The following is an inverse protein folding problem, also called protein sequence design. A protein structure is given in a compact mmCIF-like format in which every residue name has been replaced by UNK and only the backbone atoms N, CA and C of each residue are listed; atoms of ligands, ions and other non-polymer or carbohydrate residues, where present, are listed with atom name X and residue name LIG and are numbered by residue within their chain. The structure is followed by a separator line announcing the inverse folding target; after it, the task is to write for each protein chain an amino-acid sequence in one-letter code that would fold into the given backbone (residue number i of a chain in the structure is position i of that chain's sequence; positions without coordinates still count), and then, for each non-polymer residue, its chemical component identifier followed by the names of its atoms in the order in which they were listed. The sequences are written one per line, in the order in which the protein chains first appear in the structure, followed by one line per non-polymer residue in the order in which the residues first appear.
data_IF_543392498998
#
_entry.id   IF_543392498998
#
_cell.length_a   1.000
_cell.length_b   1.000
_cell.length_c   1.000
_cell.angle_alpha   90.00
_cell.angle_beta   90.00
_cell.angle_gamma   90.00
#
_symmetry.space_group_name_H-M   'P 1'
#
loop_
_entity.id
_entity.type
_entity.pdbx_description
1 polymer ?
#
# COMPACT_ATOMS: atom_id res chain seq x y z
N UNK A 1 46.36 -8.96 -15.11
CA UNK A 1 46.82 -7.50 -15.01
C UNK A 1 46.09 -6.98 -16.36
N UNK A 2 45.00 -6.70 -16.81
CA UNK A 2 44.45 -6.18 -18.04
C UNK A 2 43.21 -5.29 -17.70
N UNK A 3 43.12 -3.91 -18.11
CA UNK A 3 41.99 -3.36 -17.22
C UNK A 3 40.99 -3.41 -18.66
N UNK A 4 40.00 -3.50 -18.90
CA UNK A 4 38.62 -3.45 -20.05
C UNK A 4 37.95 -2.55 -19.24
N UNK A 5 38.39 -1.15 -20.58
CA UNK A 5 37.42 0.20 -19.96
C UNK A 5 36.36 0.17 -20.28
N UNK A 6 35.43 1.56 -20.10
CA UNK A 6 34.52 1.84 -20.74
C UNK A 6 33.41 1.54 -20.69
N UNK A 7 32.48 1.76 -19.68
CA UNK A 7 30.72 1.62 -19.43
C UNK A 7 30.34 3.15 -20.46
N UNK A 8 29.33 2.88 -21.59
CA UNK A 8 28.84 3.66 -22.11
C UNK A 8 27.71 4.28 -21.48
N UNK A 9 27.75 5.74 -20.90
CA UNK A 9 26.77 6.32 -19.86
C UNK A 9 25.55 6.77 -20.94
N UNK A 10 24.57 6.37 -21.40
CA UNK A 10 23.48 6.93 -22.01
C UNK A 10 22.67 7.83 -21.59
N UNK A 11 22.88 9.16 -21.79
CA UNK A 11 21.89 10.13 -21.35
C UNK A 11 20.61 10.11 -21.68
N UNK A 12 19.86 10.31 -21.05
CA UNK A 12 18.35 10.46 -21.81
C UNK A 12 17.80 11.36 -21.19
N UNK A 13 17.51 12.44 -22.67
CA UNK A 13 17.10 13.68 -22.27
C UNK A 13 15.70 14.09 -21.15
N UNK A 14 15.89 14.79 -20.81
CA UNK A 14 14.76 15.57 -19.70
C UNK A 14 13.11 15.54 -20.75
N UNK A 15 12.10 14.93 -19.74
CA UNK A 15 10.89 14.53 -20.65
C UNK A 15 10.37 14.98 -19.42
N UNK A 16 9.17 16.07 -19.70
CA UNK A 16 8.12 16.42 -19.21
C UNK A 16 7.29 15.44 -17.72
N UNK A 17 7.65 15.58 -16.66
CA UNK A 17 7.06 15.15 -15.53
C UNK A 17 5.42 15.76 -15.49
N UNK A 18 4.95 14.54 -15.61
CA UNK A 18 3.21 14.95 -15.82
C UNK A 18 2.79 13.53 -14.38
N UNK A 19 2.35 14.11 -13.53
CA UNK A 19 2.02 13.69 -12.03
C UNK A 19 0.42 12.57 -12.52
N UNK A 20 0.88 11.64 -12.14
CA UNK A 20 -0.70 10.73 -12.27
C UNK A 20 -1.79 11.10 -10.98
N UNK A 21 -2.87 10.70 -11.34
CA UNK A 21 -3.83 10.94 -9.98
C UNK A 21 -3.96 10.15 -9.03
N UNK A 22 -3.27 10.62 -7.48
CA UNK A 22 -3.50 10.13 -6.74
C UNK A 22 -4.35 9.89 -5.85
N UNK A 23 -4.38 8.69 -4.55
CA UNK A 23 -4.95 8.75 -3.52
C UNK A 23 -4.65 9.82 -2.39
N UNK A 24 -5.31 10.79 -1.51
CA UNK A 24 -4.93 12.13 -0.77
C UNK A 24 -5.69 11.50 0.46
N UNK A 25 -4.89 11.71 1.32
CA UNK A 25 -5.07 11.64 2.72
C UNK A 25 -4.63 13.38 3.39
N UNK A 26 -5.14 13.54 4.26
CA UNK A 26 -5.11 15.01 4.61
C UNK A 26 -5.41 14.77 6.41
N UNK A 27 -4.80 14.79 6.95
CA UNK A 27 -4.52 14.86 8.50
C UNK A 27 -4.37 16.30 9.31
N UNK A 28 -5.76 17.15 9.22
CA UNK A 28 -5.25 18.08 10.39
C UNK A 28 -4.88 17.92 11.71
N UNK A 29 -3.88 18.96 12.00
CA UNK A 29 -3.25 19.17 13.48
C UNK A 29 -4.33 20.25 14.25
N UNK A 30 -4.88 19.50 14.77
CA UNK A 30 -4.96 20.52 16.40
C UNK A 30 -4.45 20.84 17.18
N UNK A 31 -3.76 21.69 17.58
CA UNK A 31 -3.13 21.89 18.97
C UNK A 31 -4.11 22.92 19.90
N UNK A 32 -4.55 22.44 21.04
CA UNK A 32 -4.79 23.21 22.18
C UNK A 32 -4.38 23.28 23.20
N UNK A 33 -3.70 24.18 23.93
CA UNK A 33 -3.26 23.85 25.29
C UNK A 33 -3.92 24.65 26.32
N UNK A 34 -3.75 23.95 27.28
CA UNK A 34 -4.01 24.06 28.60
C UNK A 34 -4.80 25.26 29.35
N UNK A 35 -6.02 24.83 30.22
CA UNK A 35 -6.74 25.37 31.35
C UNK A 35 -6.80 24.47 32.43
N UNK A 36 -6.64 24.31 33.84
CA UNK A 36 -7.37 23.76 34.62
C UNK A 36 -8.16 23.94 35.24
N UNK A 37 -9.19 23.66 35.77
CA UNK A 37 -9.67 23.03 37.47
C UNK A 37 -11.10 23.04 37.60
N UNK A 38 -11.18 21.85 38.55
CA UNK A 38 -11.46 21.95 39.91
C UNK A 38 -13.45 21.26 39.60
N UNK A 39 -13.51 20.06 40.41
CA UNK A 39 -14.47 19.31 40.61
C UNK A 39 -16.12 20.06 41.38
N UNK A 40 -17.28 19.02 40.70
CA UNK A 40 -18.53 18.63 41.79
C UNK A 40 -18.51 18.10 41.26
N UNK A 41 -19.16 16.92 42.56
CA UNK A 41 -19.66 15.73 42.79
C UNK A 41 -21.26 16.13 42.75
N UNK A 42 -21.92 15.38 41.76
CA UNK A 42 -23.73 15.19 43.26
C UNK A 42 -24.23 14.03 41.77
N UNK A 43 -24.63 12.60 42.49
CA UNK A 43 -25.27 11.77 42.28
C UNK A 43 -26.90 11.80 43.39
N UNK A 44 -27.97 11.47 41.83
CA UNK A 44 -29.23 11.14 42.16
C UNK A 44 -29.83 9.76 41.44
N UNK A 45 -30.27 9.31 41.94
CA UNK A 45 -30.83 7.34 41.68
C UNK A 45 -32.10 7.51 41.11
N UNK A 46 -31.99 6.17 40.28
CA UNK A 46 -33.37 5.36 40.37
C UNK A 46 -34.88 5.76 39.45
N UNK A 47 -34.89 4.82 38.48
CA UNK A 47 -36.54 4.38 37.85
C UNK A 47 -37.34 4.66 37.91
N UNK A 48 -38.22 4.67 36.94
CA UNK A 48 -39.18 3.74 36.69
C UNK A 48 -39.31 3.55 34.93
N UNK A 49 -40.02 2.58 34.63
CA UNK A 49 -40.92 1.90 33.43
C UNK A 49 -42.38 2.66 33.05
N UNK A 50 -42.43 2.88 31.71
CA UNK A 50 -43.28 2.20 30.87
C UNK A 50 -43.47 2.23 29.61
N UNK A 51 -43.91 1.12 28.95
CA UNK A 51 -44.43 1.00 27.58
C UNK A 51 -44.63 1.82 26.56
N UNK A 52 -43.96 1.49 25.31
CA UNK A 52 -45.26 2.18 24.24
C UNK A 52 -44.83 0.88 22.85
N UNK A 53 -45.54 0.07 22.67
CA UNK A 53 -45.53 -0.51 21.67
C UNK A 53 -46.31 -0.25 20.31
N UNK A 54 -45.37 0.06 19.59
CA UNK A 54 -46.12 0.45 17.66
C UNK A 54 -45.42 -0.09 17.15
N UNK A 55 -46.41 -1.14 16.84
CA UNK A 55 -45.98 -2.39 15.30
C UNK A 55 -46.16 -1.36 14.17
N UNK A 56 -44.91 -1.19 13.51
CA UNK A 56 -45.32 -0.68 11.92
C UNK A 56 -44.58 -2.31 11.44
N UNK A 57 -45.82 -2.15 10.41
CA UNK A 57 -46.28 -3.18 9.14
C UNK A 57 -45.41 -2.44 8.28
N UNK A 58 -44.62 -2.95 7.61
CA UNK A 58 -43.36 -2.89 6.30
C UNK A 58 -44.83 -3.69 5.33
N UNK A 59 -44.92 -2.66 3.99
CA UNK A 59 -45.65 -3.14 3.21
C UNK A 59 -44.64 -3.87 2.24
N UNK A 60 -45.34 -4.87 1.39
CA UNK A 60 -44.63 -5.99 0.30
C UNK A 60 -43.70 -5.19 -0.94
N UNK A 61 -42.69 -6.60 -0.66
CA UNK A 61 -41.57 -6.04 -2.11
C UNK A 61 -41.78 -5.70 -3.27
N UNK A 62 -41.78 -4.57 -3.72
CA UNK A 62 -42.10 -3.89 -5.23
C UNK A 62 -41.42 -4.76 -6.12
N UNK A 63 -41.38 -5.42 -7.18
CA UNK A 63 -41.07 -6.20 -8.37
C UNK A 63 -39.98 -5.32 -8.42
N UNK A 64 -38.37 -6.21 -9.12
CA UNK A 64 -37.56 -5.72 -9.18
C UNK A 64 -37.56 -5.81 -11.06
N UNK A 65 -37.27 -4.66 -11.67
CA UNK A 65 -37.31 -5.04 -13.12
C UNK A 65 -36.28 -5.93 -14.11
N UNK A 66 -36.75 -6.88 -14.57
CA UNK A 66 -35.30 -7.71 -15.33
C UNK A 66 -34.41 -6.84 -16.18
N UNK A 67 -32.91 -7.25 -15.66
CA UNK A 67 -32.03 -6.72 -15.68
C UNK A 67 -31.36 -8.11 -17.41
N UNK A 68 -32.23 -7.24 -18.53
CA UNK A 68 -31.49 -8.20 -20.01
C UNK A 68 -30.07 -8.35 -19.79
N UNK A 69 -29.95 -9.58 -19.87
CA UNK A 69 -28.74 -10.26 -19.65
C UNK A 69 -28.05 -9.78 -21.18
N UNK A 70 -27.20 -9.20 -21.29
CA UNK A 70 -26.29 -8.26 -21.91
C UNK A 70 -25.12 -9.26 -21.76
N UNK A 71 -24.71 -10.20 -22.78
CA UNK A 71 -23.37 -11.23 -22.86
C UNK A 71 -22.37 -10.26 -22.71
N UNK A 72 -21.68 -9.59 -21.62
CA UNK A 72 -20.84 -8.88 -21.52
C UNK A 72 -19.53 -10.43 -22.26
N UNK A 73 -19.04 -10.17 -23.18
CA UNK A 73 -17.93 -11.33 -22.97
C UNK A 73 -16.44 -10.49 -22.59
N UNK A 74 -16.03 -11.27 -22.13
CA UNK A 74 -14.52 -10.86 -21.17
C UNK A 74 -13.51 -11.71 -21.98
N UNK A 75 -13.97 -11.00 -23.00
CA UNK A 75 -12.50 -11.21 -24.25
C UNK A 75 -11.66 -9.77 -24.37
N UNK A 76 -9.96 -9.64 -23.55
CA UNK A 76 -9.88 -8.95 -24.10
C UNK A 76 -9.53 -7.73 -23.33
N UNK A 77 -9.96 -7.05 -22.35
CA UNK A 77 -10.06 -5.71 -22.06
C UNK A 77 -8.13 -5.80 -21.18
N UNK A 78 -7.45 -6.23 -22.38
CA UNK A 78 -6.06 -6.44 -21.76
C UNK A 78 -5.71 -5.24 -21.46
N UNK A 79 -5.23 -5.27 -19.92
CA UNK A 79 -3.92 -3.76 -19.54
C UNK A 79 -3.09 -3.54 -21.00
N UNK A 80 -2.94 -4.53 -21.78
CA UNK A 80 -1.78 -4.11 -22.90
C UNK A 80 -2.32 -3.05 -23.44
N UNK A 81 -3.42 -2.46 -23.88
CA UNK A 81 -4.20 -1.36 -24.46
C UNK A 81 -3.67 0.03 -23.80
N UNK A 82 -3.99 -0.01 -22.72
CA UNK A 82 -3.70 1.15 -21.60
C UNK A 82 -2.16 1.59 -21.31
N UNK A 83 -1.24 0.35 -21.87
CA UNK A 83 0.26 0.45 -21.14
C UNK A 83 0.50 2.32 -22.70
N UNK A 84 0.23 2.28 -23.72
CA UNK A 84 0.27 3.08 -24.21
C UNK A 84 0.83 4.42 -23.61
N UNK A 85 -0.43 4.71 -22.47
CA UNK A 85 -0.05 5.97 -21.95
C UNK A 85 0.32 5.63 -20.46
N UNK A 86 0.69 4.35 -19.95
CA UNK A 86 1.78 4.32 -18.38
C UNK A 86 3.35 4.00 -19.04
N UNK A 87 4.05 4.76 -18.18
CA UNK A 87 5.34 5.05 -18.29
C UNK A 87 6.26 4.23 -17.74
N UNK A 88 7.31 3.83 -17.43
CA UNK A 88 8.18 3.53 -15.87
C UNK A 88 8.67 4.83 -15.25
N UNK A 89 8.43 5.50 -14.20
CA UNK A 89 8.81 6.15 -13.63
C UNK A 89 10.25 6.28 -13.12
N UNK A 90 10.73 7.51 -13.19
CA UNK A 90 12.34 7.76 -12.58
C UNK A 90 12.08 8.14 -11.44
N UNK A 91 12.60 7.54 -10.41
CA UNK A 91 12.74 8.02 -8.87
C UNK A 91 13.44 9.52 -8.87
N UNK A 92 13.41 10.30 -7.94
CA UNK A 92 13.89 11.46 -7.88
C UNK A 92 14.43 11.55 -6.15
N UNK A 93 15.58 10.76 -5.99
CA UNK A 93 15.81 10.87 -4.40
C UNK A 93 16.27 11.49 -4.03
N UNK A 94 16.94 12.58 -4.90
CA UNK A 94 17.69 13.96 -4.04
C UNK A 94 16.36 14.90 -4.16
N UNK A 95 15.91 15.79 -2.78
CA UNK A 95 15.17 16.90 -2.97
C UNK A 95 15.38 17.83 -4.15
N UNK A 96 14.50 17.85 -5.00
CA UNK A 96 14.57 18.97 -6.03
C UNK A 96 13.38 20.40 -5.72
N UNK A 97 14.02 21.56 -5.57
CA UNK A 97 12.29 22.46 -5.75
C UNK A 97 11.51 22.80 -6.57
N UNK A 98 10.62 23.16 -6.82
CA UNK A 98 9.70 22.94 -7.74
C UNK A 98 9.19 24.81 -7.68
N UNK A 99 8.71 24.79 -9.17
CA UNK A 99 8.53 26.06 -9.22
C UNK A 99 7.11 26.43 -8.89
N UNK A 100 7.04 27.62 -8.24
CA UNK A 100 5.57 27.65 -7.66
C UNK A 100 4.98 29.52 -7.96
N UNK A 101 3.89 28.44 -8.80
CA UNK A 101 2.94 29.68 -9.46
C UNK A 101 2.06 30.15 -7.82
N UNK A 102 1.70 31.66 -7.85
CA UNK A 102 0.56 32.01 -6.73
C UNK A 102 1.41 31.98 -5.48
N UNK A 103 0.71 31.61 -4.11
CA UNK A 103 1.36 32.02 -2.79
C UNK A 103 0.74 31.15 -2.21
N UNK A 104 1.39 30.55 -1.48
CA UNK A 104 1.27 29.19 -0.49
C UNK A 104 0.19 29.83 0.82
N UNK A 105 -0.54 29.70 1.43
CA UNK A 105 -1.12 29.64 3.07
C UNK A 105 0.36 29.20 3.65
N UNK A 106 1.03 30.73 4.67
CA UNK A 106 1.42 30.29 5.86
C UNK A 106 1.40 29.33 6.47
N UNK A 107 0.60 29.02 6.90
CA UNK A 107 0.11 27.49 7.86
C UNK A 107 0.44 26.51 7.63
N UNK A 108 0.60 26.84 5.93
CA UNK A 108 0.36 24.92 5.05
C UNK A 108 1.82 24.52 5.38
N UNK A 109 2.33 24.13 6.51
CA UNK A 109 3.82 23.33 6.26
C UNK A 109 4.06 22.09 6.74
N UNK A 110 4.36 21.05 6.31
CA UNK A 110 4.39 19.43 6.82
C UNK A 110 4.86 18.62 5.23
N UNK A 111 4.09 17.89 4.95
CA UNK A 111 4.40 16.56 3.96
C UNK A 111 3.01 15.84 3.86
N UNK A 112 3.42 16.18 2.04
CA UNK A 112 2.02 15.23 1.74
C UNK A 112 2.89 13.94 0.74
N UNK A 113 2.25 12.65 1.33
CA UNK A 113 2.83 11.76 0.38
C UNK A 113 1.42 10.95 -0.44
N UNK A 114 1.96 10.72 -1.49
CA UNK A 114 1.18 9.74 -2.51
C UNK A 114 2.10 8.68 -3.21
N UNK A 115 1.14 7.62 -3.30
CA UNK A 115 1.24 6.34 -4.02
C UNK A 115 0.99 6.45 -5.23
N UNK A 116 2.11 5.77 -6.17
CA UNK A 116 2.22 5.82 -7.57
C UNK A 116 2.14 4.72 -8.13
N UNK A 117 1.71 4.19 -9.65
CA UNK A 117 2.34 2.92 -10.24
C UNK A 117 3.99 3.91 -10.88
N UNK A 118 5.04 2.75 -10.18
CA UNK A 118 6.45 2.96 -10.59
C UNK A 118 6.88 2.35 -11.70
N UNK A 119 6.64 0.93 -12.00
CA UNK A 119 7.41 0.00 -12.94
C UNK A 119 6.43 -0.78 -13.15
N UNK A 120 6.06 -0.72 -14.87
CA UNK A 120 5.22 -1.90 -15.06
C UNK A 120 5.70 -3.09 -16.07
N UNK A 121 6.73 -2.81 -16.52
CA UNK A 121 7.73 -3.54 -17.09
C UNK A 121 8.98 -3.33 -16.92
N UNK A 122 9.49 -4.26 -17.01
CA UNK A 122 11.28 -5.12 -16.83
C UNK A 122 11.90 -5.68 -18.10
N UNK A 123 12.64 -4.91 -18.51
CA UNK A 123 13.54 -5.98 -19.69
C UNK A 123 14.33 -6.21 -18.88
N UNK A 124 14.50 -7.30 -19.79
CA UNK A 124 15.73 -8.64 -19.01
C UNK A 124 16.36 -9.36 -20.53
N UNK A 125 17.96 -9.50 -20.62
CA UNK A 125 18.51 -10.43 -21.40
C UNK A 125 18.09 -11.67 -21.21
N UNK A 126 17.85 -12.64 -22.38
CA UNK A 126 17.38 -14.06 -22.38
C UNK A 126 17.94 -14.69 -23.42
N UNK A 127 19.05 -15.54 -23.11
CA UNK A 127 19.49 -16.65 -24.73
C UNK A 127 18.59 -17.71 -24.93
N UNK A 128 18.90 -17.37 -26.45
CA UNK A 128 17.75 -18.11 -27.29
C UNK A 128 18.43 -18.55 -28.33
N UNK A 129 18.27 -19.95 -28.95
CA UNK A 129 18.33 -20.51 -30.04
C UNK A 129 17.76 -20.29 -31.13
N UNK A 130 18.74 -19.70 -32.27
CA UNK A 130 18.03 -18.63 -33.33
C UNK A 130 19.14 -19.63 -34.58
N UNK A 131 18.01 -20.58 -35.14
CA UNK A 131 18.90 -21.51 -36.50
C UNK A 131 20.28 -21.97 -35.67
N UNK A 132 20.04 -22.76 -33.89
CA UNK A 132 21.23 -23.29 -33.72
C UNK A 132 22.00 -22.81 -33.05
N UNK A 133 22.32 -21.39 -33.58
CA UNK A 133 23.26 -20.28 -32.58
C UNK A 133 22.46 -20.22 -31.39
N UNK A 134 23.26 -19.87 -30.39
CA UNK A 134 23.07 -19.18 -29.13
C UNK A 134 22.96 -17.68 -29.23
N UNK A 135 21.76 -16.97 -29.24
CA UNK A 135 21.32 -15.46 -29.17
C UNK A 135 20.58 -14.81 -28.27
N UNK A 136 21.63 -13.31 -27.99
CA UNK A 136 21.37 -12.45 -26.46
C UNK A 136 19.78 -11.59 -26.78
N UNK A 137 18.48 -12.60 -26.75
CA UNK A 137 17.69 -11.26 -27.05
C UNK A 137 16.77 -10.56 -25.99
N UNK A 138 16.33 -9.69 -26.08
CA UNK A 138 15.36 -8.62 -24.68
C UNK A 138 13.89 -9.11 -24.90
N UNK A 139 13.83 -9.97 -23.50
CA UNK A 139 12.21 -9.97 -23.25
C UNK A 139 11.94 -9.06 -22.46
N UNK A 140 10.97 -8.96 -21.91
CA UNK A 140 9.90 -7.58 -21.17
C UNK A 140 9.16 -8.45 -20.13
N UNK A 141 9.29 -8.62 -18.93
CA UNK A 141 8.66 -8.90 -17.93
C UNK A 141 7.68 -7.41 -17.54
N UNK A 142 6.49 -8.48 -17.77
CA UNK A 142 5.20 -7.22 -17.93
C UNK A 142 3.95 -7.34 -16.26
N UNK A 143 3.89 -6.48 -15.79
CA UNK A 143 2.67 -6.82 -14.58
C UNK A 143 1.42 -7.00 -15.41
N UNK A 144 0.81 -7.87 -14.85
CA UNK A 144 -0.52 -8.34 -15.41
C UNK A 144 -1.42 -7.35 -15.09
N UNK A 145 -1.94 -6.22 -13.65
CA UNK A 145 -2.42 -5.79 -13.47
C UNK A 145 -1.78 -4.50 -13.02
N UNK A 146 -2.91 -2.95 -13.07
CA UNK A 146 -1.95 -1.72 -12.35
C UNK A 146 -1.50 -2.11 -10.88
N UNK A 147 -2.72 -2.78 -10.35
CA UNK A 147 -1.85 -2.82 -8.81
C UNK A 147 -0.75 -3.92 -8.11
N UNK A 148 0.11 -4.60 -9.27
CA UNK A 148 1.09 -4.85 -9.16
C UNK A 148 2.64 -4.57 -9.53
N UNK A 149 2.45 -3.10 -9.89
CA UNK A 149 3.43 -2.53 -10.10
C UNK A 149 4.63 -2.45 -9.14
N UNK A 150 5.60 -1.99 -9.53
CA UNK A 150 6.82 -1.78 -8.53
C UNK A 150 6.19 -0.34 -8.23
N UNK A 151 6.08 -0.30 -7.09
CA UNK A 151 5.20 1.41 -6.69
C UNK A 151 6.44 2.13 -6.43
N UNK A 152 5.74 3.89 -6.55
CA UNK A 152 6.97 4.93 -6.08
C UNK A 152 6.36 5.59 -5.38
N UNK A 153 6.45 6.13 -4.33
CA UNK A 153 6.37 6.79 -3.01
C UNK A 153 6.80 7.50 -3.67
N UNK A 154 5.81 9.16 -3.37
CA UNK A 154 6.48 10.08 -3.66
C UNK A 154 6.22 11.34 -2.41
N UNK A 155 7.08 12.21 -2.36
CA UNK A 155 6.75 13.24 -1.07
C UNK A 155 6.77 14.92 -1.79
N UNK A 156 6.06 15.59 -1.16
CA UNK A 156 6.15 17.13 -1.53
C UNK A 156 6.10 17.22 -0.10
N UNK A 157 6.93 18.47 0.08
CA UNK A 157 7.30 19.22 1.71
C UNK A 157 7.09 20.56 1.11
N UNK A 158 5.69 21.07 1.84
CA UNK A 158 5.70 22.24 1.99
C UNK A 158 6.19 23.35 2.85
N UNK A 159 6.76 24.41 2.58
CA UNK A 159 7.08 25.82 3.62
C UNK A 159 6.10 26.78 3.12
N UNK A 160 5.37 27.07 3.86
CA UNK A 160 4.19 28.07 3.63
C UNK A 160 5.00 29.51 3.45
N UNK A 161 5.54 29.54 4.94
CA UNK A 161 6.26 30.67 5.00
C UNK A 161 7.19 31.21 3.98
N UNK A 162 7.50 30.15 3.32
CA UNK A 162 9.06 30.07 2.39
C UNK A 162 8.56 30.48 0.67
N UNK A 163 7.13 30.29 0.77
CA UNK A 163 6.47 29.53 -0.57
C UNK A 163 7.22 28.85 -1.43
N UNK A 164 7.64 27.36 -0.77
CA UNK A 164 8.55 26.79 -1.36
C UNK A 164 7.99 25.12 -1.28
N UNK A 165 8.02 24.65 -1.93
CA UNK A 165 7.69 23.32 -2.30
C UNK A 165 8.81 22.39 -2.88
N UNK A 166 9.57 21.61 -2.25
CA UNK A 166 10.07 20.19 -2.49
C UNK A 166 9.32 18.90 -2.93
N UNK A 167 9.92 18.46 -3.88
CA UNK A 167 9.78 17.19 -4.23
C UNK A 167 10.63 16.11 -4.09
N UNK A 168 10.35 15.10 -4.05
CA UNK A 168 11.36 13.84 -3.87
C UNK A 168 10.03 12.64 -4.02
N UNK A 169 10.94 11.22 -4.69
CA UNK A 169 10.09 9.99 -5.09
C UNK A 169 11.24 8.94 -4.68
N UNK A 170 10.96 7.96 -4.22
CA UNK A 170 11.76 6.44 -4.21
C UNK A 170 10.39 5.97 -4.94
N UNK A 171 11.53 4.64 -5.20
CA UNK A 171 11.12 3.42 -5.24
C UNK A 171 11.09 2.17 -4.20
N UNK A 172 10.42 2.29 -3.12
CA UNK A 172 10.96 1.21 -2.25
C UNK A 172 11.42 -0.18 -2.34
N UNK A 173 10.31 -1.17 -3.17
CA UNK A 173 11.08 -2.60 -4.11
C UNK A 173 11.71 -2.23 -4.98
N UNK A 174 12.64 -1.48 -5.10
CA UNK A 174 13.47 -1.13 -6.32
C UNK A 174 14.49 -2.45 -6.38
N UNK A 175 14.63 -3.65 -5.54
CA UNK A 175 15.29 -4.48 -5.76
C UNK A 175 14.51 -6.29 -6.08
N UNK A 176 13.20 -5.55 -6.20
CA UNK A 176 12.32 -6.25 -7.21
C UNK A 176 12.50 -6.07 -8.51
N UNK A 177 12.96 -5.11 -9.12
CA UNK A 177 13.27 -4.84 -10.97
C UNK A 177 14.71 -5.70 -11.03
N UNK A 178 15.50 -5.64 -10.27
CA UNK A 178 16.62 -6.36 -10.51
C UNK A 178 16.62 -8.44 -10.21
N UNK A 179 15.65 -8.25 -9.49
CA UNK A 179 15.26 -9.95 -9.54
C UNK A 179 14.39 -10.59 -10.47
N UNK A 180 13.66 -9.64 -11.29
CA UNK A 180 13.23 -10.04 -12.65
C UNK A 180 14.03 -10.20 -13.46
N UNK A 181 14.57 -8.80 -13.47
CA UNK A 181 15.90 -9.37 -14.73
C UNK A 181 17.31 -10.45 -14.50
N UNK A 182 17.59 -10.84 -13.60
CA UNK A 182 18.38 -11.37 -12.85
C UNK A 182 17.39 -12.98 -12.92
N UNK A 183 16.42 -13.55 -12.76
CA UNK A 183 15.81 -14.88 -12.72
C UNK A 183 14.59 -14.34 -13.66
N UNK A 184 14.71 -13.80 -14.44
CA UNK A 184 13.27 -13.74 -15.36
C UNK A 184 12.00 -13.79 -15.29
N UNK A 185 11.98 -13.51 -14.04
CA UNK A 185 10.34 -13.52 -13.57
C UNK A 185 10.47 -12.92 -11.64
N UNK A 186 9.63 -13.12 -10.90
CA UNK A 186 9.63 -12.40 -9.96
C UNK A 186 8.74 -13.41 -8.42
N UNK A 187 9.21 -13.80 -7.44
CA UNK A 187 8.52 -14.40 -6.36
C UNK A 187 8.30 -13.29 -5.23
N UNK A 188 7.44 -13.31 -4.81
CA UNK A 188 6.93 -12.41 -3.91
C UNK A 188 7.14 -12.73 -2.63
N UNK A 189 7.81 -12.45 -1.45
CA UNK A 189 7.96 -12.99 -0.14
C UNK A 189 6.83 -13.66 0.52
N UNK A 190 5.64 -12.97 0.42
CA UNK A 190 4.94 -13.01 1.08
C UNK A 190 3.69 -13.55 -0.16
N UNK A 191 2.71 -14.26 0.18
CA UNK A 191 1.62 -14.57 -0.21
C UNK A 191 1.03 -13.65 -0.65
N UNK A 192 -0.12 -13.20 -1.63
CA UNK A 192 -1.17 -12.14 -2.13
C UNK A 192 -0.40 -11.00 -1.72
N UNK A 193 0.81 -10.28 -2.14
CA UNK A 193 1.58 -9.20 -2.65
C UNK A 193 1.56 -8.98 -4.18
N UNK A 194 1.21 -9.66 -4.83
CA UNK A 194 0.32 -9.50 -6.03
C UNK A 194 -1.21 -10.08 -6.50
N UNK A 195 -1.34 -9.20 -7.09
CA UNK A 195 -2.71 -9.45 -7.09
C UNK A 195 -3.12 -10.62 -8.59
N UNK A 196 -2.73 -10.10 -9.81
CA UNK A 196 -3.05 -10.89 -11.56
C UNK A 196 -1.71 -11.44 -11.87
N UNK A 197 -0.69 -11.06 -11.24
CA UNK A 197 0.05 -11.68 -12.19
C UNK A 197 1.11 -12.51 -12.61
N UNK A 198 1.50 -13.06 -13.89
CA UNK A 198 2.07 -14.67 -13.61
C UNK A 198 3.38 -13.93 -13.57
N UNK A 199 4.36 -14.46 -12.85
CA UNK A 199 5.22 -14.38 -11.98
C UNK A 199 6.26 -15.22 -12.87
N UNK A 200 6.06 -15.80 -14.09
CA UNK A 200 6.90 -17.06 -14.59
C UNK A 200 7.63 -17.33 -13.47
N UNK A 201 7.49 -17.90 -12.18
CA UNK A 201 7.98 -18.86 -11.42
C UNK A 201 6.61 -20.24 -11.07
N UNK A 202 7.62 -21.36 -10.93
CA UNK A 202 6.68 -22.34 -10.78
C UNK A 202 6.14 -22.37 -9.67
N UNK A 203 4.83 -23.31 -9.74
CA UNK A 203 3.93 -23.61 -8.11
C UNK A 203 4.77 -24.16 -7.53
N UNK A 204 5.59 -24.93 -7.61
CA UNK A 204 7.05 -25.25 -6.60
C UNK A 204 7.66 -24.62 -5.79
N UNK A 205 8.22 -23.43 -6.87
CA UNK A 205 8.80 -22.50 -5.88
C UNK A 205 8.38 -21.49 -5.03
N UNK A 206 7.04 -21.17 -5.59
CA UNK A 206 6.19 -20.59 -4.64
C UNK A 206 5.73 -21.25 -3.30
N UNK A 207 5.97 -22.79 -3.44
CA UNK A 207 5.02 -23.74 -2.09
C UNK A 207 6.76 -23.85 -1.16
N UNK A 208 8.05 -23.88 -2.20
CA UNK A 208 9.36 -23.88 -1.00
C UNK A 208 9.83 -22.57 -0.37
N UNK A 209 8.96 -21.32 -0.79
CA UNK A 209 9.82 -20.04 -0.57
C UNK A 209 8.80 -19.81 0.92
N UNK A 210 7.98 -20.61 1.21
CA UNK A 210 6.94 -20.03 2.34
C UNK A 210 7.67 -20.17 4.03
N UNK A 211 9.53 -20.27 4.03
CA UNK A 211 9.80 -19.86 4.98
C UNK A 211 9.73 -18.77 5.42
N UNK A 212 8.90 -18.64 6.41
CA UNK A 212 8.65 -17.00 7.43
C UNK A 212 10.28 -16.47 7.79
N UNK A 213 10.87 -16.40 6.88
CA UNK A 213 11.95 -15.56 6.45
C UNK A 213 11.30 -13.57 6.38
N UNK A 214 11.70 -13.13 7.30
CA UNK A 214 11.21 -11.27 7.20
C UNK A 214 11.35 -11.02 6.00
N UNK A 215 10.07 -10.54 5.27
CA UNK A 215 10.75 -9.78 3.68
C UNK A 215 11.31 -8.95 3.58
N UNK A 216 12.77 -8.71 2.80
CA UNK A 216 13.67 -7.49 2.60
C UNK A 216 12.54 -6.48 2.28
N UNK A 217 12.46 -5.54 2.63
CA UNK A 217 11.80 -4.03 2.59
C UNK A 217 11.98 -3.45 0.87
N UNK A 218 13.32 -4.24 0.68
CA UNK A 218 13.25 -3.54 -1.13
C UNK A 218 13.10 -4.53 -2.11
N UNK A 219 11.79 -5.61 -1.94
CA UNK A 219 11.98 -6.73 -2.71
C UNK A 219 10.30 -6.42 -2.49
N UNK A 220 9.39 -5.98 -1.27
CA UNK A 220 7.82 -6.30 -1.26
C UNK A 220 7.32 -4.71 -2.16
N UNK A 221 6.85 -5.19 -2.90
CA UNK A 221 5.61 -3.56 -3.66
C UNK A 221 4.69 -3.71 -2.57
N UNK A 222 4.69 -2.46 -2.13
CA UNK A 222 3.65 -2.14 -0.93
C UNK A 222 3.24 -0.93 -2.01
N UNK A 223 2.06 -1.28 -2.89
CA UNK A 223 1.33 -0.47 -3.84
C UNK A 223 0.14 -0.14 -3.74
N UNK A 224 -0.97 -0.60 -2.66
CA UNK A 224 -1.88 0.03 -2.30
C UNK A 224 -2.36 1.27 -1.71
N UNK A 225 -1.80 1.35 -0.75
CA UNK A 225 -2.20 2.58 0.44
C UNK A 225 -0.81 2.87 0.60
N UNK A 226 -0.67 4.28 0.87
CA UNK A 226 -0.14 5.16 2.02
C UNK A 226 -0.08 5.42 3.27
N UNK A 227 -0.19 5.81 4.28
CA UNK A 227 -0.41 5.98 5.76
C UNK A 227 0.73 6.65 6.72
N UNK A 228 0.24 7.36 7.35
CA UNK A 228 1.05 7.75 8.98
C UNK A 228 -0.06 7.35 9.70
N UNK A 229 0.27 5.99 10.05
CA UNK A 229 -0.13 5.04 11.49
C UNK A 229 0.09 5.73 12.63
N UNK A 230 -1.02 6.73 13.35
CA UNK A 230 -0.65 7.04 14.78
C UNK A 230 -0.17 6.03 16.07
N UNK A 231 -0.43 4.82 16.06
CA UNK A 231 0.29 4.40 17.18
C UNK A 231 1.96 4.06 17.22
N UNK A 232 2.15 3.84 15.70
CA UNK A 232 3.44 3.29 15.50
C UNK A 232 4.38 4.46 15.74
N UNK A 233 4.21 5.59 15.37
CA UNK A 233 4.65 7.32 15.26
C UNK A 233 5.08 7.52 16.92
N UNK A 234 4.67 7.05 17.92
CA UNK A 234 4.27 7.17 19.18
C UNK A 234 6.36 7.82 19.93
N UNK A 235 7.09 6.68 19.45
CA UNK A 235 8.23 7.21 20.08
C UNK A 235 9.28 8.06 19.29
N UNK A 236 8.21 8.94 18.66
CA UNK A 236 8.87 10.34 18.15
C UNK A 236 9.78 9.89 16.54
N UNK A 237 9.79 8.82 16.30
CA UNK A 237 9.87 8.60 14.92
C UNK A 237 8.94 8.93 13.85
N UNK A 238 9.06 9.81 13.01
CA UNK A 238 8.09 9.64 11.54
C UNK A 238 8.11 8.68 10.64
N UNK A 239 7.54 7.52 10.32
CA UNK A 239 7.49 6.30 9.47
C UNK A 239 6.21 6.98 8.59
N UNK A 240 6.45 6.57 7.93
CA UNK A 240 4.90 6.54 6.71
C UNK A 240 5.56 5.01 6.02
N UNK A 241 3.69 4.43 6.26
CA UNK A 241 3.52 2.98 6.23
C UNK A 241 2.97 2.89 4.52
N UNK A 242 3.71 2.03 3.49
CA UNK A 242 2.98 1.57 2.70
C UNK A 242 2.19 0.32 3.17
N UNK A 243 1.73 0.00 2.26
CA UNK A 243 0.99 -1.22 2.28
C UNK A 243 -0.29 -1.66 0.77
N UNK A 244 -0.02 -3.22 0.75
CA UNK A 244 -0.87 -4.07 0.25
C UNK A 244 -1.53 -5.09 0.67
N UNK A 245 -1.96 -6.20 -0.22
CA UNK A 245 -3.25 -6.96 0.78
C UNK A 245 -2.42 -7.90 1.23
N UNK A 246 -1.11 -8.02 1.19
CA UNK A 246 -0.70 -8.89 2.33
C UNK A 246 -0.50 -8.51 3.78
N UNK A 247 -0.29 -9.59 4.99
CA UNK A 247 -0.42 -9.79 6.20
C UNK A 247 0.76 -8.96 6.57
N UNK A 248 1.14 -8.02 6.11
CA UNK A 248 2.42 -6.84 6.44
C UNK A 248 2.44 -5.45 5.90
N UNK A 249 3.19 -4.45 6.65
CA UNK A 249 3.38 -3.07 6.09
C UNK A 249 4.89 -3.14 6.13
N UNK A 250 4.96 -1.75 4.85
CA UNK A 250 6.27 -1.39 4.86
C UNK A 250 6.59 -0.16 5.06
N UNK A 251 7.88 0.12 6.21
CA UNK A 251 7.94 1.23 6.76
C UNK A 251 9.34 2.10 6.06
N UNK A 252 8.88 3.13 5.72
CA UNK A 252 9.96 4.49 5.02
C UNK A 252 10.18 5.43 6.18
N UNK A 253 11.36 5.92 6.27
CA UNK A 253 11.41 7.30 7.14
C UNK A 253 10.64 8.54 6.01
N UNK A 254 10.22 9.10 7.00
CA UNK A 254 9.14 10.03 6.64
C UNK A 254 9.73 11.15 5.66
N UNK A 255 11.15 11.78 6.44
CA UNK A 255 11.61 12.80 6.05
C UNK A 255 12.71 12.09 4.87
N UNK A 256 13.25 11.25 4.80
CA UNK A 256 14.17 10.78 3.60
C UNK A 256 13.83 9.66 2.56
N UNK A 257 12.48 8.99 2.63
CA UNK A 257 11.79 7.69 2.08
C UNK A 257 12.77 6.76 2.10
N UNK A 258 13.89 6.76 2.70
CA UNK A 258 14.77 5.38 3.18
C UNK A 258 14.12 4.51 3.55
N UNK A 259 14.08 2.76 3.20
CA UNK A 259 13.31 1.99 3.59
C UNK A 259 14.13 1.56 5.32
N UNK A 260 12.84 1.84 6.23
CA UNK A 260 13.59 0.98 7.78
C UNK A 260 12.99 -0.08 7.35
N UNK A 261 11.89 -0.93 7.54
CA UNK A 261 11.39 -2.24 7.76
C UNK A 261 10.21 -2.51 7.40
N UNK A 262 10.07 -4.29 7.24
CA UNK A 262 9.25 -4.52 7.19
C UNK A 262 8.58 -5.35 8.56
N UNK A 263 6.89 -4.82 8.78
CA UNK A 263 6.43 -5.61 9.98
C UNK A 263 5.31 -6.34 9.45
N UNK A 264 5.03 -7.65 9.90
CA UNK A 264 3.64 -8.24 9.84
C UNK A 264 2.57 -8.45 10.60
N UNK A 265 1.64 -8.52 10.70
CA UNK A 265 0.63 -7.76 11.80
C UNK A 265 0.97 -8.88 12.52
N UNK A 266 1.14 -9.94 12.29
CA UNK A 266 1.28 -11.66 13.40
C UNK A 266 2.59 -11.71 14.23
N UNK A 267 3.38 -11.13 13.55
CA UNK A 267 4.39 -10.38 14.65
C UNK A 267 4.06 -9.00 15.81
N UNK A 268 3.10 -8.62 14.91
CA UNK A 268 2.73 -7.29 16.59
C UNK A 268 1.74 -8.16 17.06
N UNK A 269 1.04 -8.72 16.77
CA UNK A 269 0.09 -9.84 17.67
C UNK A 269 0.09 -11.05 17.26
N UNK A 270 0.52 -12.56 18.07
CA UNK A 270 0.28 -13.80 17.38
C UNK A 270 -1.43 -14.03 17.23
N UNK A 271 -1.98 -12.91 17.31
CA UNK A 271 -3.60 -12.99 17.24
C UNK A 271 -4.49 -12.78 15.69
N UNK A 272 -3.12 -11.79 15.20
CA UNK A 272 -3.70 -10.96 14.11
C UNK A 272 -3.23 -11.91 12.80
N UNK A 273 -3.59 -13.12 12.98
CA UNK A 273 -3.71 -14.16 11.66
C UNK A 273 -4.17 -13.92 10.52
N UNK A 274 -3.10 -14.58 9.43
CA UNK A 274 -3.67 -14.41 8.09
C UNK A 274 -2.53 -14.30 6.95
N UNK A 275 -2.93 -14.28 6.14
CA UNK A 275 -2.33 -14.34 5.03
C UNK A 275 -2.11 -12.87 4.29
N UNK A 276 -3.51 -12.12 4.51
CA UNK A 276 -4.02 -10.66 3.67
C UNK A 276 -4.20 -9.66 5.12
N UNK A 277 -3.77 -8.70 4.82
CA UNK A 277 -4.92 -7.72 5.72
C UNK A 277 -5.37 -6.67 4.58
N UNK A 278 -6.18 -5.69 5.03
CA UNK A 278 -6.52 -4.57 4.57
C UNK A 278 -5.71 -3.74 4.57
N UNK A 279 -5.56 -3.15 3.33
CA UNK A 279 -4.15 -1.79 3.00
C UNK A 279 -4.84 -0.27 3.69
N UNK A 280 -5.89 -0.62 4.14
CA UNK A 280 -6.87 0.47 4.42
C UNK A 280 -7.22 0.38 5.94
N UNK A 281 -6.33 0.83 7.04
CA UNK A 281 -6.70 0.60 8.38
C UNK A 281 -7.41 2.13 9.01
N UNK A 282 -8.53 2.37 9.59
CA UNK A 282 -9.21 3.30 10.18
C UNK A 282 -8.30 3.83 11.68
N UNK A 283 -8.34 5.00 11.13
CA UNK A 283 -8.03 5.77 12.60
C UNK A 283 -8.81 6.69 13.48
N UNK A 284 -9.63 6.13 14.27
CA UNK A 284 -10.10 6.48 15.69
C UNK A 284 -9.84 8.07 15.93
N UNK A 285 -10.01 9.11 15.91
CA UNK A 285 -9.06 10.51 16.84
C UNK A 285 -9.85 10.31 18.12
N UNK A 286 -11.10 10.17 18.26
CA UNK A 286 -11.61 9.68 19.56
C UNK A 286 -10.76 8.60 20.86
N UNK A 287 -10.83 7.85 20.38
CA UNK A 287 -10.71 6.75 21.12
C UNK A 287 -8.81 6.41 21.20
N UNK A 288 -8.47 6.83 20.07
CA UNK A 288 -7.34 7.09 19.58
C UNK A 288 -6.82 5.19 18.99
N UNK A 289 -7.39 5.08 18.71
CA UNK A 289 -7.20 3.35 18.01
C UNK A 289 -7.00 3.43 16.64
N UNK A 290 -6.04 2.88 15.92
CA UNK A 290 -5.88 2.13 14.76
C UNK A 290 -6.87 0.88 14.96
N UNK A 291 -7.63 0.62 13.79
CA UNK A 291 -8.78 -0.35 13.39
C UNK A 291 -8.39 -0.71 12.37
N UNK A 292 -7.88 -2.46 12.15
CA UNK A 292 -7.65 -3.30 11.05
C UNK A 292 -8.41 -4.73 11.21
N UNK A 293 -8.35 -5.45 10.12
CA UNK A 293 -8.29 -6.53 10.22
C UNK A 293 -7.51 -7.78 9.56
N UNK A 294 -7.03 -8.85 9.49
CA UNK A 294 -6.74 -9.80 8.78
C UNK A 294 -7.70 -10.92 8.06
N UNK A 295 -7.24 -11.51 7.64
CA UNK A 295 -7.58 -12.77 6.77
C UNK A 295 -6.91 -13.72 6.46
N UNK A 296 -7.43 -14.72 7.16
CA UNK A 296 -6.80 -16.09 7.22
C UNK A 296 -7.82 -16.87 6.10
N UNK A 297 -7.16 -17.73 5.32
CA UNK A 297 -7.63 -18.21 4.48
C UNK A 297 -7.63 -20.01 4.95
N UNK A 298 -8.88 -20.32 5.00
CA UNK A 298 -8.66 -22.31 4.48
C UNK A 298 -9.38 -22.57 4.03
N UNK A 299 -9.23 -23.97 4.25
CA UNK A 299 -9.89 -24.86 2.76
C UNK A 299 -11.46 -24.61 2.40
N UNK A 300 -12.16 -24.59 3.91
CA UNK A 300 -13.78 -24.47 3.19
C UNK A 300 -14.33 -22.77 3.91
N UNK A 301 -12.94 -22.07 4.92
CA UNK A 301 -13.62 -20.97 5.20
C UNK A 301 -12.54 -20.11 5.85
N UNK A 302 -12.70 -18.63 5.72
CA UNK A 302 -12.28 -17.46 5.70
C UNK A 302 -12.67 -17.25 6.83
N UNK A 303 -11.77 -17.13 7.66
CA UNK A 303 -11.95 -15.81 8.98
C UNK A 303 -11.11 -14.28 8.82
N UNK A 304 -11.71 -13.96 9.56
CA UNK A 304 -11.80 -12.51 9.74
C UNK A 304 -11.22 -12.09 10.94
N UNK A 305 -10.29 -11.66 11.34
CA UNK A 305 -9.52 -11.24 12.75
C UNK A 305 -9.29 -9.74 12.44
N UNK A 306 -11.01 -9.14 13.52
CA UNK A 306 -10.78 -7.65 13.33
C UNK A 306 -9.85 -7.28 14.69
N UNK A 307 -8.86 -6.35 14.90
CA UNK A 307 -7.96 -5.72 15.74
C UNK A 307 -7.68 -3.95 16.18
N UNK A 308 -7.43 -3.86 17.29
CA UNK A 308 -7.80 -2.28 17.49
C UNK A 308 -6.05 -2.42 17.97
N UNK A 309 -5.45 -1.63 17.84
CA UNK A 309 -4.33 -0.97 18.19
C UNK A 309 -3.98 0.60 19.07
N UNK A 310 -3.56 0.86 19.72
CA UNK A 310 -3.30 2.34 20.42
C UNK A 310 -1.50 2.54 20.78
N UNK A 311 -1.40 3.60 20.98
CA UNK A 311 -0.09 3.70 22.15
C UNK A 311 0.17 3.36 22.96
N UNK A 312 -1.05 2.89 23.88
CA UNK A 312 -0.98 2.67 25.24
C UNK A 312 -0.65 0.72 24.88
N UNK A 313 -1.38 0.24 24.30
CA UNK A 313 -1.13 -1.21 24.25
C UNK A 313 -0.76 -1.46 22.32
N UNK A 314 0.24 -1.44 21.95
CA UNK A 314 1.13 -0.71 20.67
C UNK A 314 1.14 -2.59 20.67
N UNK A 315 1.22 -3.38 21.11
CA UNK A 315 0.44 -5.34 20.31
C UNK A 315 -0.85 -5.26 20.15
N UNK A 316 -1.81 -4.08 20.54
CA UNK A 316 -2.86 -4.22 20.26
C UNK A 316 -4.28 -5.36 21.05
N UNK A 317 -4.88 -5.55 20.62
CA UNK A 317 -6.22 -6.77 20.86
C UNK A 317 -6.68 -6.66 20.00
N UNK A 318 -7.64 -8.11 20.00
CA UNK A 318 -8.11 -8.86 18.97
C UNK A 318 -10.00 -8.10 19.31
N UNK A 319 -10.98 -7.12 18.67
CA UNK A 319 -12.02 -6.82 18.81
C UNK A 319 -12.82 -8.18 18.54
N UNK A 320 -12.73 -8.81 17.59
CA UNK A 320 -13.86 -9.78 17.16
C UNK A 320 -12.83 -10.72 16.09
N UNK A 321 -13.93 -11.97 16.03
CA UNK A 321 -13.60 -13.13 14.81
C UNK A 321 -14.26 -13.03 14.08
N UNK A 322 -14.78 -13.45 13.05
CA UNK A 322 -15.72 -13.52 11.74
C UNK A 322 -15.50 -14.62 11.26
N UNK A 323 -16.20 -15.72 10.83
CA UNK A 323 -15.92 -16.67 9.90
C UNK A 323 -16.67 -16.79 8.86
N UNK A 324 -16.30 -16.70 7.88
CA UNK A 324 -17.41 -17.03 6.44
C UNK A 324 -17.09 -17.80 5.78
N UNK A 325 -17.86 -18.52 5.10
CA UNK A 325 -17.69 -19.80 4.10
C UNK A 325 -17.28 -19.19 2.76
N UNK A 326 -16.24 -19.79 2.50
CA UNK A 326 -15.26 -19.55 1.18
C UNK A 326 -16.81 -19.53 -0.58
N UNK A 327 -16.81 -18.89 -0.42
CA UNK A 327 -17.33 -18.69 -1.99
C UNK A 327 -17.11 -19.38 -3.15
N UNK A 328 -17.68 -20.52 -3.31
CA UNK A 328 -16.86 -21.10 -4.52
C UNK A 328 -17.59 -21.03 -5.91
#
# INVERSE_FOLDING_TARGET
MEEVSEVDVIQMEDADIIAPAATSTLIESTDAADGAATTATTAVNEAEADSLQTSAVLPAAAATPEATGGHFSDDNITFHKASLALRNAVSTELPKQLDVQGTLPDWMTGFHYTLSPGIFEVKYPKMVVVHGEPQQETKTFSFGHWFDNIPQVNQFSFSGSNNEIKYRSTKPAHRAESKIREHQGYLPSQPSSTFLTDTNQSVFARLLSTSHTQGKPSLEPCGASIEVLPPFNADGRRTVYCQNFANHVLELNADTLEKGGILAWDEVNPHFKGSHASPHPHYDPVTKELINFTMEHGFHSTQYHFFSITEKEPHGSLIASVTAKTSH
#
